data_IF_497228487860
#
_entry.id   IF_497228487860
#
_cell.length_a   1.000
_cell.length_b   1.000
_cell.length_c   1.000
_cell.angle_alpha   90.00
_cell.angle_beta   90.00
_cell.angle_gamma   90.00
#
_symmetry.space_group_name_H-M   'P 1'
#
loop_
_entity.id
_entity.type
_entity.pdbx_description
1 polymer ?
#
# COMPACT_ATOMS: atom_id res chain seq x y z
N UNK A 1 4.39 28.20 -16.24
CA UNK A 1 3.25 26.89 -15.30
C UNK A 1 3.98 26.53 -13.97
N UNK A 2 2.92 26.21 -13.63
CA UNK A 2 3.57 25.92 -11.78
C UNK A 2 2.89 24.14 -12.17
N UNK A 3 4.09 23.61 -11.13
CA UNK A 3 3.43 22.12 -11.04
C UNK A 3 2.82 22.20 -9.91
N UNK A 4 1.78 21.53 -9.52
CA UNK A 4 1.14 21.41 -8.35
C UNK A 4 0.65 19.87 -7.93
N UNK A 5 1.65 19.04 -6.87
CA UNK A 5 1.36 18.27 -6.29
C UNK A 5 -0.35 17.71 -6.08
N UNK A 6 -0.30 16.39 -6.57
CA UNK A 6 -1.45 15.67 -5.85
C UNK A 6 -1.68 15.70 -4.32
N UNK A 7 -2.73 15.14 -3.57
CA UNK A 7 -2.79 15.07 -2.23
C UNK A 7 -2.43 13.94 -1.53
N UNK A 8 -2.61 12.88 -2.80
CA UNK A 8 -1.72 11.17 -2.27
C UNK A 8 -0.21 11.59 -2.75
N UNK A 9 0.30 12.41 -3.30
CA UNK A 9 1.96 12.51 -3.53
C UNK A 9 2.33 13.57 -2.27
N UNK A 10 1.71 14.12 -1.76
CA UNK A 10 1.80 14.93 -0.31
C UNK A 10 2.03 14.03 0.91
N UNK A 11 0.74 12.88 0.92
CA UNK A 11 0.99 12.32 1.93
C UNK A 11 1.64 10.62 1.81
N UNK A 12 1.67 10.80 0.71
CA UNK A 12 3.71 9.61 0.25
C UNK A 12 4.26 10.37 0.81
N UNK A 13 4.83 11.78 0.47
CA UNK A 13 5.92 12.01 0.74
C UNK A 13 6.18 12.06 2.14
N UNK A 14 4.99 12.75 3.00
CA UNK A 14 4.95 12.79 4.23
C UNK A 14 4.97 11.26 5.57
N UNK A 15 4.91 10.07 4.53
CA UNK A 15 4.91 8.79 4.83
C UNK A 15 6.09 8.33 4.71
N UNK A 16 6.98 8.42 4.12
CA UNK A 16 8.67 8.34 3.51
C UNK A 16 9.34 8.67 5.05
N UNK A 17 10.32 7.88 5.49
CA UNK A 17 11.44 8.74 6.48
C UNK A 17 12.05 9.73 5.65
N UNK A 18 13.07 10.66 6.61
CA UNK A 18 13.60 11.45 6.24
C UNK A 18 14.83 11.31 5.63
N UNK A 19 15.88 9.84 5.46
CA UNK A 19 16.27 9.49 4.62
C UNK A 19 15.67 9.12 3.09
N UNK A 20 14.40 9.40 2.75
CA UNK A 20 13.97 8.90 1.34
C UNK A 20 13.59 10.62 0.86
N UNK A 21 13.57 11.45 1.67
CA UNK A 21 13.00 12.72 1.39
C UNK A 21 13.87 13.91 2.08
N UNK A 22 15.12 13.64 2.23
CA UNK A 22 16.46 14.77 2.32
C UNK A 22 16.88 14.35 0.64
N UNK A 23 17.61 15.58 0.37
CA UNK A 23 18.60 15.70 -0.36
C UNK A 23 19.84 14.60 -0.20
N UNK A 24 20.59 14.55 0.80
CA UNK A 24 21.76 14.26 1.79
C UNK A 24 22.01 13.35 0.58
N UNK A 25 21.09 12.07 0.92
CA UNK A 25 21.32 11.35 -0.14
C UNK A 25 21.75 10.81 -0.95
N UNK A 26 20.88 11.57 -1.61
CA UNK A 26 21.39 12.03 -3.98
C UNK A 26 22.63 12.90 -3.85
N UNK A 27 23.36 13.40 -3.17
CA UNK A 27 24.83 14.32 -3.36
C UNK A 27 25.68 13.26 -2.94
N UNK A 28 25.42 12.58 -1.66
CA UNK A 28 26.09 11.15 -1.64
C UNK A 28 26.39 10.62 -2.42
N UNK A 29 25.86 9.90 -3.12
CA UNK A 29 25.51 8.93 -4.23
C UNK A 29 25.97 9.48 -5.87
N UNK A 30 25.76 10.21 -5.61
CA UNK A 30 26.79 11.50 -6.90
C UNK A 30 28.07 10.99 -6.52
N UNK A 31 28.68 11.71 -5.31
CA UNK A 31 29.86 11.32 -4.85
C UNK A 31 30.43 9.91 -5.10
N UNK A 32 29.61 9.09 -4.77
CA UNK A 32 30.05 7.43 -4.70
C UNK A 32 30.21 6.92 -6.41
N UNK A 33 29.14 7.50 -7.42
CA UNK A 33 29.22 7.41 -8.51
C UNK A 33 31.06 7.84 -9.38
N UNK A 34 31.12 9.19 -8.86
CA UNK A 34 33.03 10.06 -9.28
C UNK A 34 33.70 9.05 -8.52
N UNK A 35 33.92 8.70 -7.82
CA UNK A 35 34.64 7.87 -7.27
C UNK A 35 34.78 6.59 -7.91
N UNK A 36 33.81 5.82 -8.13
CA UNK A 36 34.03 4.44 -9.33
C UNK A 36 34.07 5.03 -10.52
N UNK A 37 34.59 6.62 -10.61
CA UNK A 37 34.43 6.49 -12.27
C UNK A 37 35.96 7.04 -12.14
N UNK A 38 36.38 7.57 -11.16
CA UNK A 38 37.76 7.81 -10.39
C UNK A 38 38.92 6.25 -10.71
N UNK A 39 38.00 5.12 -10.33
CA UNK A 39 38.67 3.65 -10.19
C UNK A 39 39.17 3.51 -8.18
N UNK A 40 38.39 4.78 -7.53
CA UNK A 40 38.80 4.98 -6.32
C UNK A 40 37.89 3.84 -5.11
N UNK A 41 36.38 3.62 -6.08
CA UNK A 41 35.45 2.52 -5.57
C UNK A 41 35.25 1.29 -6.78
N UNK A 42 35.08 0.43 -6.09
CA UNK A 42 34.98 -0.74 -6.96
C UNK A 42 32.94 -0.55 -6.82
N UNK A 43 32.85 -0.73 -8.18
CA UNK A 43 30.78 -1.33 -8.27
C UNK A 43 30.39 -2.00 -7.24
N UNK A 44 31.29 -3.40 -7.15
CA UNK A 44 31.22 -4.45 -5.82
C UNK A 44 30.81 -3.79 -4.55
N UNK A 45 31.90 -2.95 -4.40
CA UNK A 45 32.01 -2.53 -2.91
C UNK A 45 30.72 -1.21 -2.52
N UNK A 46 30.04 -0.68 -3.63
CA UNK A 46 29.09 0.13 -3.39
C UNK A 46 27.59 -1.02 -3.30
N UNK A 47 27.50 -1.61 -4.27
CA UNK A 47 26.56 -2.42 -4.27
C UNK A 47 25.97 -3.27 -2.79
N UNK A 48 27.35 -3.33 -2.54
CA UNK A 48 26.99 -4.41 -0.86
C UNK A 48 27.16 -3.27 0.54
N UNK A 49 27.60 -2.42 -0.59
CA UNK A 49 26.90 -1.13 0.98
C UNK A 49 25.57 -0.45 0.29
N UNK A 50 25.08 -0.64 -0.50
CA UNK A 50 23.49 0.05 -0.70
C UNK A 50 22.64 -1.36 -0.54
N UNK A 51 22.97 -2.61 -0.90
CA UNK A 51 22.44 -4.02 -0.12
C UNK A 51 21.74 -3.61 1.38
N UNK A 52 23.38 -3.12 2.23
CA UNK A 52 23.21 -3.11 3.82
C UNK A 52 22.26 -2.29 3.97
N UNK A 53 22.39 -0.80 3.11
CA UNK A 53 21.66 0.58 3.30
C UNK A 53 20.32 0.29 3.63
N UNK A 54 20.09 -0.43 1.90
CA UNK A 54 18.66 -0.74 1.87
C UNK A 54 18.12 -1.95 3.05
N UNK A 55 18.57 -2.73 3.13
CA UNK A 55 18.18 -3.71 4.73
C UNK A 55 17.98 -2.79 5.63
N UNK A 56 18.68 -2.07 6.28
CA UNK A 56 18.88 -1.17 7.40
C UNK A 56 17.43 -0.26 7.44
N UNK A 57 17.24 0.38 5.82
CA UNK A 57 16.00 0.93 6.28
C UNK A 57 14.41 0.24 5.97
N UNK A 58 14.44 -0.78 5.28
CA UNK A 58 13.28 -1.58 5.47
C UNK A 58 13.24 -1.92 7.03
N UNK A 59 14.17 -2.11 7.46
CA UNK A 59 13.76 -2.60 8.99
C UNK A 59 13.17 -1.31 9.74
N UNK A 60 13.65 0.02 9.60
CA UNK A 60 13.14 1.22 10.31
C UNK A 60 11.85 2.14 9.49
N UNK A 61 11.02 1.07 8.30
CA UNK A 61 10.12 1.61 8.03
C UNK A 61 8.47 1.52 8.77
N UNK A 62 8.35 2.36 9.64
CA UNK A 62 6.74 2.51 10.37
C UNK A 62 5.80 2.24 9.43
N UNK A 63 5.09 1.17 9.17
CA UNK A 63 4.08 0.37 8.28
C UNK A 63 2.71 0.87 9.15
N UNK A 64 2.37 1.66 10.24
CA UNK A 64 1.53 1.76 10.81
C UNK A 64 0.75 3.50 10.18
N UNK A 65 1.94 4.11 9.71
CA UNK A 65 1.15 5.34 8.88
C UNK A 65 1.10 5.45 8.00
N UNK A 66 1.65 4.44 6.67
CA UNK A 66 1.36 4.50 5.15
C UNK A 66 0.07 4.13 5.31
N UNK A 67 -1.05 4.60 6.04
CA UNK A 67 -2.34 4.08 5.58
C UNK A 67 -2.78 4.99 4.11
N UNK A 68 -1.98 4.37 2.70
CA UNK A 68 -2.83 4.72 1.92
C UNK A 68 -4.07 4.71 2.26
N UNK A 69 -5.15 5.54 1.58
CA UNK A 69 -6.64 5.37 1.55
C UNK A 69 -7.21 4.32 1.45
N UNK A 70 -6.88 2.83 1.62
CA UNK A 70 -7.21 1.94 2.17
C UNK A 70 -6.55 2.21 3.63
N UNK A 71 -8.03 3.44 4.28
CA UNK A 71 -8.57 2.84 5.86
C UNK A 71 -9.27 1.31 5.57
N UNK A 72 -8.92 0.74 6.15
CA UNK A 72 -9.50 -0.34 6.49
C UNK A 72 -11.60 0.49 6.73
N UNK A 73 -11.94 0.90 6.07
CA UNK A 73 -13.50 1.02 6.18
C UNK A 73 -14.27 -0.10 6.84
N UNK A 74 -13.62 -1.12 6.92
CA UNK A 74 -14.11 -2.78 7.62
C UNK A 74 -13.43 -3.43 8.40
N UNK A 75 -12.45 -3.05 9.13
CA UNK A 75 -12.34 -3.21 10.72
C UNK A 75 -12.81 -4.61 10.80
N UNK A 76 -14.42 -4.75 10.95
CA UNK A 76 -15.40 -5.61 11.23
C UNK A 76 -16.00 -5.86 10.10
N UNK A 77 -15.92 -6.61 9.38
CA UNK A 77 -16.63 -7.33 8.31
C UNK A 77 -16.92 -8.70 9.26
N UNK A 78 -17.55 -9.26 9.88
CA UNK A 78 -18.39 -10.12 10.57
C UNK A 78 -19.42 -11.11 9.31
N UNK A 79 -18.40 -11.83 8.27
CA UNK A 79 -18.78 -12.46 7.28
C UNK A 79 -17.35 -13.56 7.05
N UNK A 80 -17.87 -14.89 6.73
CA UNK A 80 -16.97 -15.72 6.25
C UNK A 80 -17.12 -15.67 4.42
N UNK A 81 -15.95 -16.11 4.06
CA UNK A 81 -15.92 -16.55 2.56
C UNK A 81 -17.42 -17.46 2.06
N UNK A 82 -18.11 -16.90 0.86
CA UNK A 82 -19.23 -17.69 0.67
C UNK A 82 -18.78 -19.02 -0.06
N UNK A 83 -17.67 -18.83 -0.73
CA UNK A 83 -17.25 -20.33 -1.61
C UNK A 83 -16.30 -21.63 -0.63
N UNK A 84 -15.59 -20.65 0.19
CA UNK A 84 -14.46 -21.64 1.22
C UNK A 84 -15.18 -21.82 2.59
N UNK A 85 -15.64 -20.37 3.37
CA UNK A 85 -15.94 -20.42 4.95
C UNK A 85 -14.65 -19.90 5.17
N UNK A 86 -13.70 -19.75 4.52
CA UNK A 86 -12.03 -18.68 5.22
C UNK A 86 -12.21 -17.49 5.23
N UNK A 87 -11.01 -16.79 5.70
CA UNK A 87 -11.24 -15.75 6.26
C UNK A 87 -11.08 -14.94 5.05
N UNK A 88 -11.77 -13.63 5.33
CA UNK A 88 -12.17 -12.50 4.00
C UNK A 88 -11.08 -11.33 4.50
N UNK A 89 -9.91 -10.88 3.62
CA UNK A 89 -9.34 -9.84 3.65
C UNK A 89 -10.17 -8.38 3.09
N UNK A 90 -10.22 -7.25 3.30
CA UNK A 90 -10.81 -6.37 2.91
C UNK A 90 -10.16 -5.12 2.91
N UNK A 91 -10.18 -4.68 1.43
CA UNK A 91 -10.26 -3.15 1.51
C UNK A 91 -10.88 -2.39 0.85
N UNK A 92 -10.83 -1.42 0.43
CA UNK A 92 -11.80 -0.16 -0.01
C UNK A 92 -11.95 -0.58 -1.38
N UNK A 93 -11.30 -1.09 -2.16
CA UNK A 93 -11.78 -1.61 -3.80
C UNK A 93 -12.08 -3.03 -4.01
N UNK A 94 -11.69 -3.74 -3.25
CA UNK A 94 -11.96 -5.21 -2.82
C UNK A 94 -11.63 -5.83 -1.42
N UNK A 95 -12.79 -7.18 -1.80
CA UNK A 95 -12.78 -7.60 -0.15
C UNK A 95 -12.71 -9.21 -1.13
N UNK A 96 -11.39 -9.62 -0.67
CA UNK A 96 -10.89 -11.42 -1.32
C UNK A 96 -10.82 -12.40 0.04
N UNK A 97 -10.89 -13.44 -0.90
CA UNK A 97 -10.65 -14.49 0.46
C UNK A 97 -9.17 -14.64 0.45
N UNK A 98 -8.44 -14.91 1.30
CA UNK A 98 -7.40 -15.46 1.85
C UNK A 98 -6.89 -16.68 1.08
N UNK A 99 -7.86 -17.89 1.25
CA UNK A 99 -7.92 -19.29 0.72
C UNK A 99 -8.44 -19.81 -0.09
N UNK A 100 -8.88 -18.96 -0.93
CA UNK A 100 -9.68 -19.14 -2.15
C UNK A 100 -9.60 -17.98 -3.26
N UNK A 101 -9.97 -18.11 -4.79
CA UNK A 101 -9.62 -17.37 -5.80
C UNK A 101 -11.16 -16.03 -5.41
N UNK A 102 -11.98 -15.95 -4.65
CA UNK A 102 -12.99 -15.27 -4.00
C UNK A 102 -12.83 -13.96 -3.77
N UNK A 103 -13.32 -13.17 -5.01
CA UNK A 103 -12.72 -11.50 -5.09
C UNK A 103 -14.24 -10.91 -4.92
N UNK A 104 -14.80 -9.45 -4.77
CA UNK A 104 -15.89 -9.38 -4.32
C UNK A 104 -15.37 -7.64 -4.45
N UNK A 105 -16.00 -6.57 -5.12
CA UNK A 105 -16.35 -4.97 -5.47
C UNK A 105 -17.28 -4.70 -4.94
N UNK A 106 -17.01 -3.88 -3.66
CA UNK A 106 -18.39 -3.24 -3.10
C UNK A 106 -18.96 -2.20 -3.77
N UNK A 107 -17.87 -1.84 -4.86
CA UNK A 107 -18.95 -0.64 -5.44
C UNK A 107 -19.58 -1.22 -6.77
N UNK A 108 -21.06 -1.44 -6.52
CA UNK A 108 -22.00 -1.54 -7.52
C UNK A 108 -22.71 -0.49 -8.04
N UNK A 109 -22.78 -0.77 -9.96
CA UNK A 109 -23.34 0.40 -10.96
C UNK A 109 -22.91 2.21 -9.78
N UNK A 110 -21.76 2.15 -9.44
CA UNK A 110 -21.11 3.62 -8.95
C UNK A 110 -21.59 3.42 -7.75
N UNK A 111 -22.50 3.16 -6.67
CA UNK A 111 -22.54 3.27 -5.50
C UNK A 111 -21.69 2.19 -4.41
N UNK A 112 -21.23 2.83 -3.39
CA UNK A 112 -20.54 1.99 -2.50
C UNK A 112 -21.45 1.26 -1.26
N UNK A 113 -21.95 -0.12 -1.51
CA UNK A 113 -22.29 -0.96 -0.58
C UNK A 113 -21.87 -0.63 1.16
N UNK A 114 -23.07 -0.36 1.93
CA UNK A 114 -22.87 -0.28 3.29
C UNK A 114 -22.15 -1.76 4.10
N UNK A 115 -21.24 -1.48 5.00
CA UNK A 115 -21.00 -3.08 5.95
C UNK A 115 -21.89 -3.90 6.29
N UNK A 116 -23.45 -3.22 6.60
CA UNK A 116 -24.02 -4.64 6.81
C UNK A 116 -24.87 -5.03 5.42
N UNK A 117 -24.96 -4.59 4.09
CA UNK A 117 -25.50 -4.57 2.71
C UNK A 117 -24.22 -5.39 2.37
N UNK A 118 -23.04 -5.47 2.83
CA UNK A 118 -21.84 -5.91 2.10
C UNK A 118 -22.06 -7.71 3.31
N UNK A 119 -22.40 -7.51 4.06
CA UNK A 119 -22.49 -8.67 5.62
C UNK A 119 -23.47 -9.38 4.77
N UNK A 120 -24.38 -9.30 4.54
CA UNK A 120 -25.68 -9.68 4.04
C UNK A 120 -25.63 -10.39 2.58
N UNK A 121 -25.27 -9.69 2.20
CA UNK A 121 -24.71 -10.73 0.35
C UNK A 121 -24.17 -11.44 0.67
N UNK A 122 -22.89 -11.42 1.65
CA UNK A 122 -21.82 -12.28 1.79
C UNK A 122 -22.69 -13.38 2.49
N UNK A 123 -23.49 -13.55 3.47
CA UNK A 123 -24.25 -14.71 4.27
C UNK A 123 -25.59 -14.92 3.55
N UNK A 124 -26.19 -13.98 3.09
CA UNK A 124 -27.87 -14.61 2.30
C UNK A 124 -27.78 -14.71 0.87
N UNK A 125 -26.30 -14.31 0.24
CA UNK A 125 -26.49 -14.39 -0.90
C UNK A 125 -27.25 -12.97 -1.67
N UNK A 126 -27.97 -11.97 -1.49
CA UNK A 126 -29.13 -11.10 -1.61
C UNK A 126 -28.91 -10.12 -0.38
N UNK A 127 -29.10 -8.60 -1.04
CA UNK A 127 -29.26 -7.17 -0.51
C UNK A 127 -30.35 -7.17 -0.19
N UNK A 128 -31.31 -6.49 0.56
CA UNK A 128 -32.45 -5.80 0.47
C UNK A 128 -32.73 -4.65 -1.25
N UNK A 129 -33.32 -4.01 -1.27
CA UNK A 129 -33.54 -2.80 -2.39
C UNK A 129 -32.52 -1.96 -2.08
N UNK A 130 -31.82 -1.57 -3.03
CA UNK A 130 -30.53 -0.31 -2.59
C UNK A 130 -31.28 0.43 -3.46
N UNK A 131 -31.55 1.46 -2.46
CA UNK A 131 -32.40 2.44 -3.03
C UNK A 131 -31.85 3.86 -4.05
N UNK A 132 -31.91 3.71 -5.12
CA UNK A 132 -31.19 4.79 -6.61
C UNK A 132 -31.77 5.82 -6.08
#
# INVERSE_FOLDING_TARGET
>A
KKLIPTQLGLEFIAALPAIATTPDMTALWHEQQQMIEAGELTVDAFLDELESFIADQVQNIDLGNVQGDGKPILDSLNAQCPMCGGELAVTPRVIGCRACAFKFHPEVSGKMLSPGQIEALLTNGKTGVLKG
#
